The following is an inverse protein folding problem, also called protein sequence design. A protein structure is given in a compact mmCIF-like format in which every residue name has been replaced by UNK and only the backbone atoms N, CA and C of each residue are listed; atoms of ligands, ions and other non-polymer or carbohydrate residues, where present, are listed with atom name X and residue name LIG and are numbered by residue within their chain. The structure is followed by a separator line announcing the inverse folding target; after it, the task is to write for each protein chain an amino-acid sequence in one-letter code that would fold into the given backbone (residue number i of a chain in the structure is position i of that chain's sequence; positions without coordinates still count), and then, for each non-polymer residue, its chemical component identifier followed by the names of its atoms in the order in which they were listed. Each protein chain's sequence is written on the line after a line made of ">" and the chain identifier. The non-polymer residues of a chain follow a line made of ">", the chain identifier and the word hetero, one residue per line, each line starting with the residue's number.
data_IF_974653740226
#
_entry.id   IF_974653740226
#
_cell.length_a   1.000
_cell.length_b   1.000
_cell.length_c   1.000
_cell.angle_alpha   90.00
_cell.angle_beta   90.00
_cell.angle_gamma   90.00
#
_symmetry.space_group_name_H-M   'P 1'
#
loop_
_entity.id
_entity.type
_entity.pdbx_description
1 polymer ?
#
# COMPACT_ATOMS: atom_id res chain seq x y z
N UNK A 1 25.28 -5.27 -11.78
CA UNK A 1 24.72 -5.94 -12.88
C UNK A 1 23.58 -4.99 -13.54
N UNK A 2 23.65 -4.98 -14.34
CA UNK A 2 22.35 -4.29 -15.06
C UNK A 2 21.30 -5.64 -15.62
N UNK A 3 20.19 -5.66 -14.53
CA UNK A 3 19.04 -6.89 -15.26
C UNK A 3 18.08 -6.14 -15.99
N UNK A 4 18.61 -5.85 -17.22
CA UNK A 4 17.22 -5.55 -18.23
C UNK A 4 15.85 -6.56 -18.58
N UNK A 5 14.80 -6.24 -18.12
CA UNK A 5 14.18 -7.29 -18.05
C UNK A 5 13.73 -6.93 -19.79
N UNK A 6 13.29 -8.29 -20.00
CA UNK A 6 12.56 -8.40 -21.68
C UNK A 6 11.45 -7.61 -21.58
N UNK A 7 11.01 -6.85 -22.78
CA UNK A 7 10.12 -6.03 -23.22
C UNK A 7 9.00 -6.90 -22.97
N UNK A 8 8.43 -8.40 -23.08
CA UNK A 8 7.36 -9.05 -22.65
C UNK A 8 7.52 -9.08 -21.18
N UNK A 9 8.35 -9.23 -20.12
CA UNK A 9 8.19 -9.50 -18.75
C UNK A 9 8.24 -8.06 -18.47
N UNK A 10 8.50 -7.18 -18.84
CA UNK A 10 8.23 -5.70 -18.43
C UNK A 10 6.39 -5.10 -18.74
N UNK A 11 5.88 -5.71 -19.60
CA UNK A 11 4.46 -5.71 -19.55
C UNK A 11 3.63 -6.61 -18.59
N UNK A 12 4.42 -7.54 -18.87
CA UNK A 12 3.63 -8.74 -17.34
C UNK A 12 3.95 -8.07 -15.94
N UNK A 13 4.93 -7.28 -15.90
CA UNK A 13 5.04 -6.71 -14.68
C UNK A 13 4.41 -5.36 -14.08
N UNK A 14 4.37 -5.01 -15.32
CA UNK A 14 3.16 -3.62 -15.34
C UNK A 14 2.21 -3.79 -14.88
N UNK A 15 1.29 -5.20 -15.30
CA UNK A 15 -0.08 -5.45 -15.60
C UNK A 15 -0.12 -5.43 -14.28
N UNK A 16 0.71 -6.36 -14.01
CA UNK A 16 0.43 -7.00 -11.78
C UNK A 16 0.90 -6.19 -11.22
N UNK A 17 1.38 -5.23 -11.52
CA UNK A 17 1.96 -3.78 -10.69
C UNK A 17 0.38 -3.44 -10.31
N UNK A 18 -0.29 -3.02 -11.35
CA UNK A 18 -1.79 -1.96 -11.60
C UNK A 18 -2.39 -2.98 -11.10
N UNK A 19 -2.58 -4.13 -11.19
CA UNK A 19 -3.77 -4.55 -10.86
C UNK A 19 -3.54 -5.01 -9.61
N UNK A 20 -2.28 -5.41 -8.70
CA UNK A 20 -2.45 -5.44 -7.27
C UNK A 20 -2.03 -4.21 -6.33
N UNK A 21 -2.30 -2.87 -7.25
CA UNK A 21 -2.02 -1.66 -6.71
C UNK A 21 -3.57 -1.59 -6.34
N UNK A 22 -4.50 -1.74 -7.35
CA UNK A 22 -5.57 -1.36 -7.85
C UNK A 22 -6.44 -2.25 -6.57
N UNK A 23 -5.89 -3.25 -6.73
CA UNK A 23 -6.37 -4.54 -5.63
C UNK A 23 -6.46 -4.30 -3.89
N UNK A 24 -5.27 -3.33 -3.82
CA UNK A 24 -4.31 -3.53 -2.42
C UNK A 24 -5.59 -1.60 -1.92
N UNK A 25 -5.82 -1.09 -2.76
CA UNK A 25 -6.49 0.34 -2.83
C UNK A 25 -7.69 0.06 -2.38
N UNK A 26 -8.74 -0.90 -3.09
CA UNK A 26 -9.66 -1.49 -2.67
C UNK A 26 -9.83 -2.43 -1.48
N UNK A 27 -9.12 -3.29 -1.00
CA UNK A 27 -9.46 -3.68 0.35
C UNK A 27 -8.97 -2.77 1.19
N UNK A 28 -8.38 -1.96 1.32
CA UNK A 28 -8.09 -0.86 2.39
C UNK A 28 -8.87 -0.05 2.39
N UNK A 29 -9.99 0.43 1.27
CA UNK A 29 -10.90 1.05 1.61
C UNK A 29 -12.60 0.12 2.05
N UNK A 30 -12.59 -0.62 1.92
CA UNK A 30 -13.18 -1.74 2.37
C UNK A 30 -12.61 -2.23 3.96
N UNK A 31 -11.29 -2.43 4.36
CA UNK A 31 -11.38 -2.21 5.80
C UNK A 31 -11.33 -1.12 6.28
N UNK A 32 -11.47 -0.46 5.85
CA UNK A 32 -11.87 1.30 6.46
C UNK A 32 -12.66 1.32 6.51
N UNK A 33 -13.87 1.27 5.87
CA UNK A 33 -15.57 0.95 6.34
C UNK A 33 -15.99 0.06 7.03
N UNK A 34 -15.39 -1.27 7.36
CA UNK A 34 -15.49 -2.14 8.47
C UNK A 34 -15.37 -1.60 9.29
N UNK A 35 -13.97 -0.96 9.88
CA UNK A 35 -13.66 -0.33 10.99
C UNK A 35 -14.61 0.48 11.56
N UNK A 36 -15.39 1.61 10.32
CA UNK A 36 -16.22 2.75 10.83
C UNK A 36 -17.36 2.06 11.07
N UNK A 37 -18.09 0.68 10.62
CA UNK A 37 -19.15 -0.34 11.03
C UNK A 37 -18.52 -0.36 12.30
N UNK A 38 -17.74 -0.88 13.24
CA UNK A 38 -17.28 -1.16 14.35
C UNK A 38 -17.55 -0.24 15.30
N UNK A 39 -16.92 0.96 14.99
CA UNK A 39 -16.83 2.47 15.74
C UNK A 39 -18.10 3.09 15.74
N UNK A 40 -19.37 3.23 14.62
CA UNK A 40 -20.09 4.16 14.73
C UNK A 40 -21.87 3.45 14.68
N UNK A 41 -21.22 2.27 14.40
CA UNK A 41 -22.07 0.89 14.29
C UNK A 41 -23.29 0.91 15.62
N UNK A 42 -24.74 1.02 15.46
CA UNK A 42 -25.61 0.96 16.71
C UNK A 42 -25.94 -0.39 17.01
N UNK A 43 -25.92 -1.02 15.62
CA UNK A 43 -26.57 -2.30 15.57
C UNK A 43 -25.39 -3.66 15.47
N UNK A 44 -25.50 -4.65 16.59
CA UNK A 44 -24.38 -5.41 17.26
C UNK A 44 -24.26 -6.58 16.31
N UNK A 45 -25.09 -6.98 15.53
CA UNK A 45 -24.97 -7.53 14.54
C UNK A 45 -24.13 -7.40 13.35
N UNK A 46 -24.31 -6.18 12.97
CA UNK A 46 -23.28 -5.44 12.13
C UNK A 46 -22.03 -5.36 12.45
N UNK A 47 -21.81 -4.92 13.71
CA UNK A 47 -20.80 -4.96 14.29
C UNK A 47 -19.93 -6.30 14.17
N UNK A 48 -20.47 -7.48 14.88
CA UNK A 48 -19.68 -8.10 14.79
C UNK A 48 -19.29 -9.44 13.62
N UNK A 49 -20.18 -9.06 12.24
CA UNK A 49 -19.86 -9.25 11.49
C UNK A 49 -18.91 -8.54 10.59
N UNK A 50 -18.85 -7.33 10.67
CA UNK A 50 -17.74 -6.31 10.00
C UNK A 50 -16.17 -6.52 10.75
N UNK A 51 -16.66 -7.48 12.54
CA UNK A 51 -15.11 -7.74 12.77
C UNK A 51 -14.46 -8.92 12.45
N UNK A 52 -15.40 -9.75 12.28
CA UNK A 52 -15.32 -11.26 11.64
C UNK A 52 -14.56 -10.82 10.56
N UNK A 53 -15.54 -10.02 9.28
CA UNK A 53 -15.08 -10.25 8.23
C UNK A 53 -13.55 -9.72 8.00
N UNK A 54 -13.02 -8.67 8.77
CA UNK A 54 -11.84 -7.74 8.86
C UNK A 54 -10.85 -8.61 8.96
N UNK A 55 -11.30 -9.86 10.05
CA UNK A 55 -9.91 -10.51 10.76
C UNK A 55 -9.80 -12.01 9.77
N UNK A 56 -11.14 -12.61 9.27
CA UNK A 56 -11.27 -13.64 8.44
C UNK A 56 -10.78 -13.25 7.23
N UNK A 57 -11.40 -12.26 6.53
CA UNK A 57 -11.54 -12.42 5.15
C UNK A 57 -10.55 -11.36 4.21
N UNK A 58 -10.88 -10.22 5.11
CA UNK A 58 -10.00 -8.76 4.60
C UNK A 58 -8.62 -8.94 4.78
N UNK A 59 -8.03 -9.91 5.97
CA UNK A 59 -6.30 -9.96 6.16
C UNK A 59 -5.69 -10.15 4.73
N UNK A 60 -5.78 -11.92 4.97
CA UNK A 60 -5.06 -12.49 3.47
C UNK A 60 -5.18 -11.53 2.11
N UNK A 61 -5.72 -11.32 1.57
CA UNK A 61 -6.01 -10.78 0.37
C UNK A 61 -5.14 -9.08 0.87
N UNK A 62 -5.75 -8.16 1.82
CA UNK A 62 -4.62 -7.48 1.84
C UNK A 62 -2.84 -7.52 2.02
N UNK A 63 -2.24 -8.48 2.64
CA UNK A 63 -1.08 -8.84 2.71
C UNK A 63 -0.45 -9.21 1.51
N UNK A 64 -1.63 -9.69 0.55
CA UNK A 64 -0.78 -10.97 -0.67
C UNK A 64 -1.16 -9.49 -1.40
N UNK A 65 -2.18 -9.10 -1.53
CA UNK A 65 -1.87 -7.54 -2.74
C UNK A 65 -0.76 -6.30 -2.37
N UNK A 66 -0.78 -5.97 -0.98
CA UNK A 66 0.36 -5.47 -1.06
C UNK A 66 1.80 -5.68 -1.07
N UNK A 67 1.99 -6.95 -0.54
CA UNK A 67 2.96 -7.41 -1.14
C UNK A 67 3.61 -8.11 -2.28
N UNK A 68 2.65 -8.65 -3.13
CA UNK A 68 2.73 -8.31 -4.39
C UNK A 68 2.67 -6.62 -5.66
N UNK A 69 2.13 -5.61 -5.10
CA UNK A 69 2.76 -4.55 -5.48
C UNK A 69 4.04 -3.96 -5.01
N UNK A 70 4.83 -4.49 -4.23
CA UNK A 70 5.77 -4.13 -3.95
C UNK A 70 6.66 -4.62 -4.28
N UNK A 71 6.59 -5.92 -4.77
CA UNK A 71 7.86 -6.98 -5.14
C UNK A 71 7.70 -6.28 -6.50
N UNK A 72 6.16 -6.17 -7.58
CA UNK A 72 6.72 -5.51 -8.50
C UNK A 72 6.93 -4.34 -8.86
N UNK A 73 6.11 -3.65 -7.79
CA UNK A 73 6.69 -2.03 -7.79
C UNK A 73 8.59 -1.77 -8.29
N UNK A 74 9.28 -3.02 -7.12
CA UNK A 74 10.55 -2.97 -7.07
C UNK A 74 11.25 -3.56 -8.59
N UNK A 75 10.63 -4.38 -8.69
CA UNK A 75 11.19 -5.18 -9.79
C UNK A 75 10.80 -4.26 -11.38
N UNK A 76 9.94 -3.08 -11.54
CA UNK A 76 9.90 -2.80 -12.43
C UNK A 76 10.51 -1.43 -12.01
N UNK A 77 10.79 -0.98 -10.97
CA UNK A 77 11.99 -0.07 -10.97
C UNK A 77 12.90 -0.10 -11.09
N UNK A 78 14.12 -1.60 -10.77
CA UNK A 78 15.08 -2.07 -10.82
C UNK A 78 15.54 -2.23 -12.08
N UNK A 79 14.34 -2.98 -13.03
CA UNK A 79 14.62 -3.23 -14.10
C UNK A 79 14.14 -2.34 -15.59
N UNK A 80 14.04 -1.35 -14.71
CA UNK A 80 13.68 0.08 -16.21
C UNK A 80 14.91 0.57 -16.19
N UNK A 81 15.49 1.30 -17.22
CA UNK A 81 16.35 2.11 -17.80
C UNK A 81 16.42 3.01 -17.07
N UNK A 82 15.54 3.50 -16.35
CA UNK A 82 15.54 4.65 -15.66
C UNK A 82 15.73 4.38 -14.44
N UNK A 83 16.62 3.52 -13.70
CA UNK A 83 16.92 3.58 -12.44
C UNK A 83 15.89 4.31 -11.77
N UNK A 84 15.73 2.89 -10.38
CA UNK A 84 14.81 3.36 -9.47
C UNK A 84 15.18 4.89 -8.74
N UNK A 85 16.12 5.22 -8.01
CA UNK A 85 16.67 6.23 -8.05
C UNK A 85 16.51 7.85 -9.05
N UNK A 86 16.36 7.77 -10.17
CA UNK A 86 16.47 9.00 -10.87
C UNK A 86 15.60 9.96 -10.61
N UNK A 87 14.40 9.80 -10.20
CA UNK A 87 13.39 10.54 -10.02
C UNK A 87 12.98 10.28 -8.74
N UNK A 88 12.80 12.03 -7.51
CA UNK A 88 12.41 11.67 -6.61
C UNK A 88 11.13 11.52 -5.71
N UNK A 89 10.20 11.80 -6.68
CA UNK A 89 8.91 11.06 -6.53
C UNK A 89 8.73 9.49 -6.87
N UNK A 90 9.62 8.84 -7.69
CA UNK A 90 9.74 7.17 -7.58
C UNK A 90 9.80 7.13 -6.39
N UNK A 91 11.09 7.73 -6.05
CA UNK A 91 11.72 7.04 -4.75
C UNK A 91 11.24 7.12 -3.44
N UNK A 92 10.02 8.24 -3.48
CA UNK A 92 9.03 8.53 -2.13
C UNK A 92 7.72 7.74 -2.31
N UNK A 93 7.55 7.19 -3.45
CA UNK A 93 6.30 6.56 -3.68
C UNK A 93 6.97 5.23 -3.03
N UNK A 94 7.83 4.72 -3.34
CA UNK A 94 8.52 3.48 -2.76
C UNK A 94 8.71 3.10 -1.41
N UNK A 95 9.35 4.39 -0.62
CA UNK A 95 9.45 4.42 0.55
C UNK A 95 7.89 4.28 1.18
N UNK A 96 7.05 5.46 0.96
CA UNK A 96 5.53 4.86 1.04
C UNK A 96 5.24 3.58 1.23
N UNK A 97 5.07 2.81 -0.04
CA UNK A 97 4.64 1.60 -0.02
C UNK A 97 5.46 0.31 0.65
N UNK A 98 6.28 0.98 1.15
CA UNK A 98 7.51 -0.25 1.83
C UNK A 98 6.86 -0.13 3.13
N UNK A 99 6.93 1.51 3.91
CA UNK A 99 6.52 1.45 5.30
C UNK A 99 5.15 0.97 5.46
N UNK A 100 3.93 1.19 4.69
CA UNK A 100 2.98 0.37 4.18
C UNK A 100 2.82 -0.37 4.68
N UNK A 101 3.56 -1.67 3.75
CA UNK A 101 3.42 -2.93 3.63
C UNK A 101 4.39 -3.38 5.00
N UNK A 102 5.20 -2.82 5.38
CA UNK A 102 6.03 -3.45 6.90
C UNK A 102 4.87 -3.32 7.79
N UNK A 103 4.13 -2.30 8.11
CA UNK A 103 2.63 -1.54 8.91
C UNK A 103 1.88 -2.59 8.91
N UNK A 104 1.47 -2.98 7.82
CA UNK A 104 0.08 -4.41 7.06
C UNK A 104 0.99 -5.64 7.94
N UNK A 105 2.20 -5.96 7.30
CA UNK A 105 2.77 -7.12 7.83
C UNK A 105 3.18 -7.42 9.40
N UNK A 106 3.46 -6.61 9.80
CA UNK A 106 4.31 -6.20 11.48
C UNK A 106 3.14 -5.47 12.72
N UNK A 107 1.70 -4.57 12.25
CA UNK A 107 0.94 -4.25 13.21
C UNK A 107 -0.32 -5.02 12.84
N UNK A 108 -0.96 -4.34 11.67
CA UNK A 108 -2.55 -5.04 11.20
C UNK A 108 -2.35 -6.83 11.27
N UNK A 109 -1.47 -7.35 10.34
CA UNK A 109 -1.72 -8.71 10.42
C UNK A 109 -1.97 -9.36 11.47
N UNK A 110 -0.82 -9.11 12.75
CA UNK A 110 -0.85 -9.96 14.00
C UNK A 110 -2.14 -9.83 14.75
N UNK A 111 -2.48 -8.45 14.49
CA UNK A 111 -4.03 -8.45 15.18
C UNK A 111 -5.35 -8.74 14.60
N UNK A 112 -5.13 -9.44 13.52
CA UNK A 112 -6.58 -9.62 13.03
C UNK A 112 -6.74 -10.92 13.47
N UNK A 113 -6.63 -11.82 14.39
CA UNK A 113 -6.88 -12.72 14.72
C UNK A 113 -8.13 -12.91 15.71
N UNK A 114 -7.29 -11.96 16.69
CA UNK A 114 -7.73 -11.28 18.24
C UNK A 114 -8.80 -10.37 17.10
N UNK A 115 -8.96 -9.54 16.29
CA UNK A 115 -10.51 -8.98 15.64
C UNK A 115 -11.31 -10.00 15.08
N UNK A 116 -11.06 -10.98 15.01
CA UNK A 116 -11.75 -12.19 14.30
C UNK A 116 -12.52 -12.72 15.42
N UNK A 117 -11.68 -13.37 16.67
CA UNK A 117 -12.40 -13.90 17.59
C UNK A 117 -13.33 -12.60 18.71
N UNK A 118 -12.76 -11.74 18.57
CA UNK A 118 -13.58 -10.93 19.19
C UNK A 118 -15.19 -10.53 18.54
N UNK A 119 -14.77 -10.85 17.57
CA UNK A 119 -16.34 -10.65 16.58
C UNK A 119 -17.28 -11.76 16.47
N UNK A 120 -16.31 -12.80 17.23
CA UNK A 120 -17.40 -14.13 17.65
C UNK A 120 -18.18 -13.82 18.68
N UNK A 121 -17.51 -13.35 19.47
CA UNK A 121 -18.04 -13.12 20.82
C UNK A 121 -19.09 -11.91 21.14
N UNK A 122 -18.84 -11.27 20.35
CA UNK A 122 -19.89 -10.21 20.14
C UNK A 122 -20.81 -10.69 19.46
N UNK A 123 -20.88 -11.85 18.58
CA UNK A 123 -22.15 -12.44 17.92
C UNK A 123 -23.25 -13.30 18.92
N UNK A 124 -22.30 -13.92 19.96
CA UNK A 124 -22.58 -14.82 20.90
C UNK A 124 -22.87 -14.40 21.90
N UNK A 125 -22.84 -12.70 21.90
CA UNK A 125 -23.68 -12.10 23.41
C UNK A 125 -22.24 -12.47 24.52
N UNK A 126 -21.39 -13.33 24.64
CA UNK A 126 -20.36 -12.97 25.39
C UNK A 126 -19.66 -11.93 25.71
N UNK A 127 -19.94 -10.95 25.27
CA UNK A 127 -19.18 -9.20 25.43
C UNK A 127 -19.98 -8.68 24.87
N UNK A 128 -20.06 -7.04 25.96
CA UNK A 128 -21.62 -6.49 25.55
C UNK A 128 -20.79 -4.65 25.08
N UNK A 129 -19.75 -4.77 25.28
CA UNK A 129 -18.84 -3.14 24.69
C UNK A 129 -18.85 -3.76 23.41
N UNK A 130 -18.54 -2.46 22.34
CA UNK A 130 -17.45 -2.20 21.79
C UNK A 130 -16.33 -2.51 22.25
N UNK A 131 -15.13 -3.58 21.66
CA UNK A 131 -14.20 -3.47 21.99
C UNK A 131 -13.21 -2.01 21.99
N UNK A 132 -12.15 -1.75 22.82
CA UNK A 132 -11.51 -0.62 22.64
C UNK A 132 -10.28 -0.59 21.20
N UNK A 133 -11.02 -0.78 20.05
CA UNK A 133 -10.09 -0.85 18.90
C UNK A 133 -9.85 0.32 17.97
N UNK A 134 -9.25 1.44 19.07
CA UNK A 134 -8.49 2.59 19.20
C UNK A 134 -7.28 2.62 17.95
N UNK A 135 -6.73 1.15 18.30
CA UNK A 135 -5.44 0.99 17.37
C UNK A 135 -6.06 0.63 15.84
N UNK A 136 -7.29 0.35 15.74
CA UNK A 136 -7.38 0.14 14.32
C UNK A 136 -7.75 1.29 13.43
N UNK A 137 -7.93 2.61 14.41
CA UNK A 137 -8.05 3.60 14.09
C UNK A 137 -7.70 4.38 13.00
N UNK A 138 -6.04 4.58 13.72
CA UNK A 138 -4.67 5.04 13.08
C UNK A 138 -4.66 3.97 11.66
N UNK A 139 -4.55 2.78 11.47
CA UNK A 139 -4.77 2.26 9.92
C UNK A 139 -5.36 2.46 9.30
N UNK A 140 -6.87 2.85 9.93
CA UNK A 140 -7.84 3.14 9.03
C UNK A 140 -7.75 4.63 8.38
N UNK A 141 -7.08 4.83 8.85
CA UNK A 141 -7.03 6.40 8.16
C UNK A 141 -5.80 7.19 7.34
N UNK A 142 -4.13 6.50 7.84
CA UNK A 142 -3.21 6.80 7.80
C UNK A 142 -3.08 6.39 6.64
N UNK A 143 -3.28 4.56 6.73
CA UNK A 143 -3.12 3.97 5.23
C UNK A 143 -3.52 4.29 3.65
N UNK A 144 -5.17 4.65 3.81
CA UNK A 144 -5.75 5.28 2.50
C UNK A 144 -4.89 6.58 2.59
N UNK A 145 -4.40 7.93 3.29
CA UNK A 145 -4.78 9.15 3.35
C UNK A 145 -2.86 9.11 2.50
N UNK A 146 -2.21 8.11 2.76
CA UNK A 146 -1.07 7.86 2.52
C UNK A 146 -1.23 6.94 0.85
N UNK A 147 -2.34 6.18 0.45
CA UNK A 147 -2.35 5.76 -0.53
C UNK A 147 -2.93 7.17 -2.02
N UNK A 148 -3.85 7.81 -1.09
CA UNK A 148 -4.24 9.07 -1.92
C UNK A 148 -3.38 9.61 -2.20
N UNK A 149 -2.33 9.70 -1.52
CA UNK A 149 -0.51 10.84 -1.59
C UNK A 149 -0.06 10.13 -2.15
N UNK A 150 0.35 8.97 -3.06
CA UNK A 150 1.09 8.32 -3.60
C UNK A 150 0.46 8.16 -4.94
N UNK A 151 -0.74 8.34 -5.44
CA UNK A 151 -1.63 8.18 -6.72
C UNK A 151 -1.34 9.82 -6.91
N UNK A 152 -2.05 10.37 -5.52
CA UNK A 152 -1.79 12.05 -6.19
C UNK A 152 -0.10 12.83 -6.67
N UNK A 153 0.60 12.14 -5.91
CA UNK A 153 2.23 12.21 -5.94
C UNK A 153 2.35 11.68 -7.85
N UNK A 154 1.83 10.52 -8.44
CA UNK A 154 1.82 9.61 -9.50
C UNK A 154 0.90 10.79 -10.54
N UNK A 155 0.48 11.36 -10.64
CA UNK A 155 -0.34 12.24 -11.19
C UNK A 155 0.67 13.57 -11.24
N UNK A 156 0.78 14.76 -10.09
CA UNK A 156 1.24 15.54 -9.95
C UNK A 156 2.60 15.86 -10.72
N UNK A 157 3.55 14.67 -9.85
CA UNK A 157 4.99 14.63 -10.06
C UNK A 157 5.61 15.75 -9.99
N UNK A 158 5.27 16.52 -8.94
CA UNK A 158 6.00 17.91 -8.22
C UNK A 158 7.57 17.89 -8.39
N UNK A 159 8.43 16.56 -8.54
CA UNK A 159 10.04 16.60 -8.45
C UNK A 159 10.13 15.82 -9.48
N UNK A 160 11.96 16.92 -9.61
CA UNK A 160 12.06 16.63 -10.86
C UNK A 160 13.57 15.54 -10.60
N UNK A 161 14.39 14.93 -11.91
CA UNK A 161 15.45 13.95 -11.54
C UNK A 161 16.49 14.13 -10.38
N UNK A 162 16.70 13.08 -9.43
CA UNK A 162 17.74 12.77 -8.50
C UNK A 162 19.33 13.19 -8.91
N UNK A 163 19.78 13.02 -9.89
CA UNK A 163 20.94 13.69 -10.94
C UNK A 163 20.50 14.84 -11.98
N UNK A 164 20.91 16.42 -11.43
CA UNK A 164 21.56 17.27 -12.55
C UNK A 164 22.72 17.39 -11.71
N UNK A 165 24.03 16.98 -12.31
CA UNK A 165 25.18 17.76 -12.09
C UNK A 165 26.51 16.88 -12.63
N UNK A 166 26.31 16.55 -13.71
CA UNK A 166 28.10 16.40 -14.36
C UNK A 166 28.12 17.79 -15.40
N UNK A 167 27.80 19.05 -15.40
CA UNK A 167 28.18 19.67 -16.24
C UNK A 167 29.25 19.19 -17.44
N UNK A 168 28.68 18.66 -18.57
CA UNK A 168 29.36 18.95 -19.72
C UNK A 168 30.30 20.27 -19.80
N UNK A 169 31.46 20.24 -19.98
CA UNK A 169 32.29 21.63 -20.20
C UNK A 169 32.20 21.28 -21.46
N UNK A 170 31.67 22.45 -21.81
CA UNK A 170 31.43 22.90 -23.56
C UNK A 170 32.75 22.55 -24.32
N UNK A 171 32.31 21.45 -25.38
CA UNK A 171 33.13 21.50 -26.42
C UNK A 171 33.36 22.87 -26.97
N UNK A 172 34.16 23.48 -26.68
CA UNK A 172 34.67 24.39 -27.65
C UNK A 172 35.06 24.18 -29.24
N UNK A 173 34.16 23.94 -29.91
CA UNK A 173 34.54 23.88 -31.80
C UNK A 173 35.37 25.41 -31.84
N UNK A 174 36.22 25.56 -31.39
CA UNK A 174 36.99 26.69 -32.48
C UNK A 174 37.51 26.21 -33.54
N UNK A 175 36.81 25.71 -34.80
CA UNK A 175 37.43 25.91 -36.03
C UNK A 175 38.60 27.20 -36.06
N UNK A 176 39.62 26.74 -36.54
CA UNK A 176 40.76 27.15 -37.32
C UNK A 176 41.69 26.44 -37.75
#
# INVERSE_FOLDING_TARGET
>A
MNLQLSPGTRKVALVAHVWSVGAWIGLDAAKSLLIAVGLLGGDRGAVALAYRALGTFLGAPLIVASTAALITGLLLGVGTRWGLLSYWWVAAKLVITLVLVTLVCTVLAPMLPAVAAYGDALAAGAVSAPADVTDLVYPAIVAPLSLLTTTLLSVVKPWGRIRRGAAQPAQRRVRR
#
